data_IF_286929397398
#
_entry.id   IF_286929397398
#
_cell.length_a   1.000
_cell.length_b   1.000
_cell.length_c   1.000
_cell.angle_alpha   90.00
_cell.angle_beta   90.00
_cell.angle_gamma   90.00
#
_symmetry.space_group_name_H-M   'P 1'
#
loop_
_entity.id
_entity.type
_entity.pdbx_description
1 polymer ?
#
# COMPACT_ATOMS: atom_id res chain seq x y z
N UNK A 1 15.99 15.21 -1.30
CA UNK A 1 15.34 14.15 -0.31
C UNK A 1 15.08 12.62 -0.82
N UNK A 2 16.71 11.16 -0.97
CA UNK A 2 15.92 10.52 -1.91
C UNK A 2 14.89 9.27 -1.06
N UNK A 3 14.04 9.13 -0.52
CA UNK A 3 13.31 7.86 0.01
C UNK A 3 13.89 6.18 -0.50
N UNK A 4 13.83 5.30 0.19
CA UNK A 4 14.41 4.19 -0.35
C UNK A 4 13.60 3.67 1.01
N UNK A 5 12.86 2.33 0.38
CA UNK A 5 12.13 1.16 1.26
C UNK A 5 12.61 0.21 0.76
N UNK A 6 12.59 -0.84 1.91
CA UNK A 6 12.80 -2.17 1.29
C UNK A 6 12.16 -3.15 2.29
N UNK A 7 11.57 -4.10 1.67
CA UNK A 7 10.75 -5.05 2.52
C UNK A 7 11.21 -6.68 2.35
N UNK A 8 11.38 -7.40 2.87
CA UNK A 8 10.93 -8.86 2.67
C UNK A 8 9.46 -9.19 2.90
N UNK A 9 9.34 -10.00 1.23
CA UNK A 9 7.81 -9.73 1.30
C UNK A 9 7.95 -11.93 0.79
N UNK A 10 7.31 -12.77 1.37
CA UNK A 10 7.43 -14.35 0.82
C UNK A 10 9.10 -14.85 0.61
N UNK A 11 9.73 -14.23 1.35
CA UNK A 11 11.17 -14.83 0.90
C UNK A 11 12.30 -14.21 0.01
N UNK A 12 11.35 -12.94 -1.10
CA UNK A 12 11.89 -11.83 -2.04
C UNK A 12 11.89 -10.20 -1.43
N UNK A 13 13.30 -10.37 -1.30
CA UNK A 13 13.59 -8.36 -0.97
C UNK A 13 13.04 -7.69 -2.72
N UNK A 14 12.21 -6.48 -1.91
CA UNK A 14 12.38 -5.64 -2.86
C UNK A 14 12.66 -4.41 -2.30
N UNK A 15 13.00 -3.76 -2.82
CA UNK A 15 14.15 -2.43 -2.88
C UNK A 15 12.75 -0.98 -3.99
N UNK A 16 12.66 -0.10 -3.00
CA UNK A 16 11.78 0.66 -3.81
C UNK A 16 12.84 1.72 -3.21
N UNK A 17 12.88 2.89 -4.09
CA UNK A 17 14.13 4.12 -4.20
C UNK A 17 13.29 4.86 -5.29
N UNK A 18 12.86 6.36 -4.14
CA UNK A 18 12.54 7.78 -5.35
C UNK A 18 13.87 8.06 -5.14
N UNK A 19 14.23 8.19 -6.49
CA UNK A 19 15.21 9.54 -6.18
C UNK A 19 14.82 11.13 -6.80
N UNK A 20 14.99 11.85 -6.18
CA UNK A 20 14.27 13.18 -6.70
C UNK A 20 14.86 13.72 -7.52
N UNK A 21 14.34 14.52 -8.67
CA UNK A 21 14.67 15.55 -10.10
C UNK A 21 15.66 16.18 -9.36
N UNK A 22 16.34 16.35 -10.56
CA UNK A 22 17.91 17.14 -10.30
C UNK A 22 17.94 17.94 -11.49
N UNK A 23 18.30 19.04 -11.56
CA UNK A 23 18.53 19.67 -12.97
C UNK A 23 18.63 19.44 -14.00
N UNK A 24 18.98 18.46 -14.25
CA UNK A 24 19.23 17.84 -15.56
C UNK A 24 17.93 16.54 -15.93
N UNK A 25 17.45 15.98 -14.43
CA UNK A 25 16.73 14.57 -15.14
C UNK A 25 15.12 14.42 -14.19
N UNK A 26 14.82 13.96 -14.80
CA UNK A 26 13.55 13.89 -13.90
C UNK A 26 13.67 13.13 -12.83
N UNK A 27 12.78 12.96 -11.58
CA UNK A 27 12.19 12.04 -11.04
C UNK A 27 12.61 10.42 -11.29
N UNK A 28 13.24 9.82 -10.62
CA UNK A 28 13.27 8.07 -10.94
C UNK A 28 12.74 7.81 -9.91
N UNK A 29 11.79 6.36 -10.18
CA UNK A 29 11.28 5.23 -9.94
C UNK A 29 12.20 4.29 -9.73
N UNK A 30 13.10 3.85 -8.91
CA UNK A 30 13.73 2.41 -9.06
C UNK A 30 13.16 0.89 -7.81
N UNK A 31 12.94 -0.08 -8.41
CA UNK A 31 12.08 -0.75 -8.09
C UNK A 31 13.50 -1.83 -8.35
N UNK A 32 13.92 -2.44 -7.54
CA UNK A 32 15.02 -3.58 -7.61
C UNK A 32 14.24 -5.11 -6.83
N UNK A 33 14.32 -6.18 -7.33
CA UNK A 33 13.57 -7.29 -6.74
C UNK A 33 14.88 -7.81 -7.26
N UNK A 34 14.87 -9.67 -7.00
CA UNK A 34 15.74 -10.92 -6.81
C UNK A 34 15.97 -10.94 -8.41
N UNK A 35 15.36 -11.35 -9.24
CA UNK A 35 15.05 -11.14 -10.52
C UNK A 35 15.71 -9.94 -11.44
N UNK A 36 16.23 -8.47 -11.38
CA UNK A 36 16.30 -7.78 -11.83
C UNK A 36 15.56 -6.27 -11.03
N UNK A 37 16.11 -5.17 -11.90
CA UNK A 37 15.99 -3.43 -11.45
C UNK A 37 14.91 -3.32 -12.60
N UNK A 38 13.91 -2.45 -12.26
CA UNK A 38 13.08 -1.79 -13.07
C UNK A 38 13.35 -0.01 -13.20
N UNK A 39 13.15 0.30 -13.57
CA UNK A 39 13.72 2.27 -13.53
C UNK A 39 12.59 2.64 -14.41
N UNK A 40 11.90 4.00 -13.37
CA UNK A 40 10.98 4.52 -14.09
C UNK A 40 10.82 6.33 -14.23
N UNK A 41 11.33 6.53 -15.16
CA UNK A 41 11.54 8.02 -15.25
C UNK A 41 10.35 9.00 -15.52
N UNK A 42 9.80 9.60 -14.68
CA UNK A 42 8.30 9.63 -14.22
C UNK A 42 7.95 10.97 -13.90
N UNK A 43 7.47 12.12 -14.58
CA UNK A 43 7.35 13.34 -13.41
C UNK A 43 6.40 13.17 -12.33
N UNK A 44 6.35 14.31 -11.58
CA UNK A 44 5.99 14.48 -10.27
C UNK A 44 4.57 14.07 -10.55
N UNK A 45 3.28 14.06 -11.52
CA UNK A 45 1.65 13.93 -11.58
C UNK A 45 2.01 12.72 -12.25
N UNK A 46 3.01 11.74 -12.56
CA UNK A 46 2.88 10.72 -13.39
C UNK A 46 3.19 9.86 -11.80
N UNK A 47 4.02 10.25 -11.13
CA UNK A 47 4.02 9.57 -9.95
C UNK A 47 2.93 9.71 -8.53
N UNK A 48 2.45 10.57 -9.00
CA UNK A 48 1.19 10.77 -8.06
C UNK A 48 0.11 9.73 -8.82
N UNK A 49 -0.14 9.61 -9.49
CA UNK A 49 -0.81 8.83 -10.25
C UNK A 49 -0.92 7.62 -10.07
N UNK A 50 0.61 7.43 -10.01
CA UNK A 50 1.04 5.70 -9.70
C UNK A 50 0.44 5.33 -8.25
N UNK A 51 1.12 6.75 -7.23
CA UNK A 51 0.66 6.07 -5.51
C UNK A 51 -1.15 5.89 -5.63
N UNK A 52 -1.75 6.52 -6.42
CA UNK A 52 -3.44 7.01 -6.60
C UNK A 52 -4.04 5.53 -6.88
N UNK A 53 -3.61 5.10 -8.13
CA UNK A 53 -3.48 3.57 -8.34
C UNK A 53 -2.99 2.59 -6.76
N UNK A 54 -2.30 2.80 -6.72
CA UNK A 54 -1.66 1.59 -6.01
C UNK A 54 -2.38 1.82 -4.25
N UNK A 55 -2.79 2.73 -3.89
CA UNK A 55 -3.80 2.63 -2.91
C UNK A 55 -4.66 2.57 -3.04
N UNK A 56 -5.59 2.81 -4.08
CA UNK A 56 -7.02 2.03 -4.98
C UNK A 56 -6.73 0.70 -5.07
N UNK A 57 -5.97 0.20 -5.42
CA UNK A 57 -6.06 -1.66 -5.50
C UNK A 57 -5.77 -1.71 -3.72
N UNK A 58 -4.56 -1.69 -3.18
CA UNK A 58 -4.69 -1.66 -1.72
C UNK A 58 -5.59 -1.39 -1.17
N UNK A 59 -6.32 -0.26 -1.27
CA UNK A 59 -8.01 -0.34 -0.32
C UNK A 59 -8.77 -1.84 -0.70
N UNK A 60 -8.72 -1.55 -2.56
CA UNK A 60 -9.82 -2.94 -2.93
C UNK A 60 -9.08 -4.19 -2.59
N UNK A 61 -8.08 -4.29 -2.04
CA UNK A 61 -7.36 -5.86 -1.18
C UNK A 61 -7.67 -5.29 0.25
N UNK A 62 -9.23 -5.72 0.77
CA UNK A 62 -9.47 -6.28 2.27
C UNK A 62 -8.06 -6.63 2.46
N UNK A 63 -7.84 -6.07 3.46
CA UNK A 63 -6.88 -6.70 4.44
C UNK A 63 -7.97 -7.08 5.37
N UNK A 64 -7.35 -8.19 5.86
CA UNK A 64 -8.62 -8.92 6.94
C UNK A 64 -7.61 -7.63 8.24
N UNK A 65 -8.74 -6.95 8.42
CA UNK A 65 -8.30 -6.35 9.66
C UNK A 65 -8.39 -7.04 10.78
N UNK A 66 -7.44 -6.22 11.74
CA UNK A 66 -7.31 -7.39 13.17
C UNK A 66 -8.60 -7.98 13.29
N UNK A 67 -8.77 -9.01 13.62
CA UNK A 67 -9.91 -9.71 14.19
C UNK A 67 -10.82 -8.89 14.90
N UNK A 68 -11.91 -8.76 14.77
CA UNK A 68 -13.01 -7.97 15.49
C UNK A 68 -13.92 -7.71 15.07
N UNK A 69 -13.88 -6.46 14.07
CA UNK A 69 -14.72 -5.34 13.98
C UNK A 69 -16.04 -5.90 13.22
N UNK A 70 -15.92 -7.27 12.57
CA UNK A 70 -16.91 -7.85 12.71
C UNK A 70 -18.02 -8.54 13.45
N UNK A 71 -17.08 -8.96 14.40
CA UNK A 71 -17.27 -10.05 15.73
C UNK A 71 -17.88 -9.01 17.11
N UNK A 72 -17.20 -7.61 17.01
CA UNK A 72 -17.36 -6.64 18.11
C UNK A 72 -19.27 -6.42 17.59
N UNK A 73 -19.04 -6.01 16.09
CA UNK A 73 -20.35 -5.72 15.50
C UNK A 73 -21.93 -7.38 15.46
N UNK A 74 -21.40 -8.24 15.31
CA UNK A 74 -22.17 -9.04 15.20
C UNK A 74 -21.74 -9.47 17.26
N UNK A 75 -21.52 -9.21 18.10
CA UNK A 75 -21.90 -9.21 19.53
C UNK A 75 -22.83 -8.17 20.12
N UNK A 76 -22.63 -6.97 19.51
CA UNK A 76 -23.58 -5.94 19.39
C UNK A 76 -24.65 -6.43 19.06
N UNK A 77 -25.30 -6.56 17.83
CA UNK A 77 -26.23 -7.30 17.28
C UNK A 77 -26.89 -8.16 18.11
N UNK A 78 -26.28 -9.47 18.77
CA UNK A 78 -26.99 -10.37 19.20
C UNK A 78 -27.38 -9.88 20.52
N UNK A 79 -26.24 -9.19 21.25
CA UNK A 79 -26.97 -8.57 22.68
C UNK A 79 -28.02 -7.55 21.96
N UNK A 80 -28.13 -6.97 21.24
CA UNK A 80 -29.78 -6.11 21.26
C UNK A 80 -31.09 -6.82 20.90
N UNK A 81 -30.72 -7.79 20.34
CA UNK A 81 -31.81 -8.88 20.33
C UNK A 81 -32.08 -9.50 21.91
N UNK A 82 -30.82 -10.05 22.35
CA UNK A 82 -30.72 -10.89 23.93
C UNK A 82 -31.83 -9.65 24.59
N UNK A 83 -31.50 -8.38 25.04
CA UNK A 83 -31.82 -7.22 25.61
C UNK A 83 -33.29 -6.90 25.32
N UNK A 84 -34.19 -7.21 24.14
CA UNK A 84 -35.57 -6.85 24.12
C UNK A 84 -36.07 -6.06 23.42
N UNK A 85 -35.84 -6.15 22.15
CA UNK A 85 -36.14 -5.02 21.30
C UNK A 85 -37.67 -6.06 20.09
N UNK A 86 -38.26 -6.79 20.63
CA UNK A 86 -39.45 -7.72 19.61
C UNK A 86 -40.14 -7.72 20.69
#
# INVERSE_FOLDING_TARGET
MSTAFSADVSGRTIDVEIQPATQYSPPVLTIRQQAGSFQLHADPEQLAELEYKLRTFLDGIRYPETPDQQVILDKEINQSIEEGIA
#
